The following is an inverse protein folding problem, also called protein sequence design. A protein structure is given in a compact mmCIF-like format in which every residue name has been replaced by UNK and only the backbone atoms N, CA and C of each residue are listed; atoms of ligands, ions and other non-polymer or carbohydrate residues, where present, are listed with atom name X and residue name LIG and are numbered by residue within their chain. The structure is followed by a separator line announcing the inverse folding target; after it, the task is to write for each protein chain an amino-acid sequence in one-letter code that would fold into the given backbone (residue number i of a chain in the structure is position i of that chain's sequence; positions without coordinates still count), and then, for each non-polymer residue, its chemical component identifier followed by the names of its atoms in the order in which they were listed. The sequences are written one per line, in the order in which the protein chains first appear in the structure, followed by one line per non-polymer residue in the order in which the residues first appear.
data_IF_605893651502
#
_entry.id   IF_605893651502
#
_cell.length_a   1.000
_cell.length_b   1.000
_cell.length_c   1.000
_cell.angle_alpha   90.00
_cell.angle_beta   90.00
_cell.angle_gamma   90.00
#
_symmetry.space_group_name_H-M   'P 1'
#
loop_
_entity.id
_entity.type
_entity.pdbx_description
1 polymer ?
#
# COMPACT_ATOMS: atom_id res chain seq x y z
N UNK A 1 8.55 4.40 -31.76
CA UNK A 1 8.20 5.58 -31.20
C UNK A 1 7.19 4.92 -30.26
N UNK A 2 7.04 4.53 -29.06
CA UNK A 2 5.90 3.96 -28.95
C UNK A 2 4.21 4.66 -28.76
N UNK A 3 3.11 4.11 -28.83
CA UNK A 3 1.96 4.32 -28.92
C UNK A 3 1.36 5.08 -27.44
N UNK A 4 0.37 5.35 -27.58
CA UNK A 4 -0.53 5.81 -26.74
C UNK A 4 -0.77 4.33 -25.72
N UNK A 5 -1.53 3.58 -26.74
CA UNK A 5 -2.02 2.09 -25.79
C UNK A 5 -0.47 1.19 -25.36
N UNK A 6 0.78 1.28 -26.19
CA UNK A 6 1.47 1.17 -25.32
C UNK A 6 2.00 1.73 -24.08
N UNK A 7 2.04 3.04 -23.79
CA UNK A 7 2.33 3.98 -22.78
C UNK A 7 1.33 3.29 -21.60
N UNK A 8 -0.12 3.16 -22.07
CA UNK A 8 -0.95 2.74 -21.17
C UNK A 8 -1.06 1.81 -20.54
N UNK A 9 -0.42 0.91 -21.50
CA UNK A 9 -0.49 -0.72 -20.60
C UNK A 9 0.41 -0.74 -20.11
N UNK A 10 1.56 -0.45 -19.96
CA UNK A 10 2.95 0.25 -19.09
C UNK A 10 2.73 0.52 -17.75
N UNK A 11 1.81 1.81 -18.69
CA UNK A 11 1.34 2.73 -16.63
C UNK A 11 0.63 1.41 -15.61
N UNK A 12 -0.19 0.79 -16.61
CA UNK A 12 -1.56 -0.63 -15.82
C UNK A 12 -0.12 -1.23 -15.37
N UNK A 13 0.64 -1.51 -15.82
CA UNK A 13 1.57 -2.63 -15.57
C UNK A 13 2.46 -2.39 -14.28
N UNK A 14 2.88 -1.17 -14.38
CA UNK A 14 3.82 -0.37 -13.66
C UNK A 14 2.74 -0.13 -12.01
N UNK A 15 1.61 0.48 -12.16
CA UNK A 15 0.35 0.23 -11.02
C UNK A 15 0.27 -0.52 -10.41
N UNK A 16 0.05 -1.88 -10.83
CA UNK A 16 -0.26 -3.41 -10.53
C UNK A 16 1.04 -4.06 -9.51
N UNK A 17 2.44 -3.58 -10.23
CA UNK A 17 3.67 -4.26 -9.62
C UNK A 17 3.96 -2.93 -8.31
N UNK A 18 3.52 -1.75 -8.30
CA UNK A 18 3.54 -0.91 -7.16
C UNK A 18 2.89 -1.37 -6.19
N UNK A 19 1.40 -1.56 -6.60
CA UNK A 19 0.66 -2.17 -5.46
C UNK A 19 0.80 -3.29 -4.73
N UNK A 20 1.65 -4.26 -5.16
CA UNK A 20 2.15 -5.21 -4.90
C UNK A 20 2.93 -5.29 -4.17
N UNK A 21 3.61 -4.47 -4.43
CA UNK A 21 5.51 -4.36 -3.58
C UNK A 21 4.85 -3.18 -1.99
N UNK A 22 3.72 -2.25 -2.19
CA UNK A 22 3.32 -1.84 -1.11
C UNK A 22 2.85 -3.07 0.05
N UNK A 23 1.88 -3.83 -0.58
CA UNK A 23 0.61 -4.55 -0.09
C UNK A 23 1.97 -5.74 0.92
N UNK A 24 3.22 -6.37 0.14
CA UNK A 24 3.75 -6.59 0.94
C UNK A 24 5.10 -6.23 2.12
N UNK A 25 5.26 -4.59 1.51
CA UNK A 25 5.62 -3.71 2.36
C UNK A 25 4.58 -3.58 3.64
N UNK A 26 3.71 -3.45 3.58
CA UNK A 26 2.25 -3.65 4.55
C UNK A 26 3.04 -4.53 5.54
N UNK A 27 2.73 -5.85 4.86
CA UNK A 27 2.91 -6.86 5.91
C UNK A 27 4.07 -7.64 6.45
N UNK A 28 4.86 -6.77 5.87
CA UNK A 28 6.66 -6.84 6.91
C UNK A 28 6.68 -5.97 8.18
N UNK A 29 6.08 -4.38 7.18
CA UNK A 29 5.99 -3.53 9.18
C UNK A 29 4.81 -3.85 9.88
N UNK A 30 3.84 -4.16 9.10
CA UNK A 30 2.68 -5.08 10.35
C UNK A 30 3.36 -6.17 11.32
N UNK A 31 4.18 -6.83 10.93
CA UNK A 31 5.21 -8.23 12.05
C UNK A 31 6.17 -7.32 12.76
N UNK A 32 6.70 -6.12 12.31
CA UNK A 32 8.11 -5.51 13.02
C UNK A 32 7.18 -4.58 14.12
N UNK A 33 5.84 -4.52 13.74
CA UNK A 33 5.24 -3.63 15.03
C UNK A 33 4.17 -4.16 15.98
N UNK A 34 4.06 -5.35 15.63
CA UNK A 34 3.98 -6.51 16.79
C UNK A 34 4.99 -6.56 17.82
N UNK A 35 5.92 -6.52 17.60
CA UNK A 35 7.33 -6.61 18.46
C UNK A 35 7.42 -5.09 18.86
N UNK A 36 6.66 -4.14 18.87
CA UNK A 36 6.75 -3.01 19.63
C UNK A 36 6.57 -2.79 20.55
N UNK A 37 6.91 -2.95 21.78
CA UNK A 37 6.08 -2.90 23.12
C UNK A 37 5.19 -1.71 23.35
N UNK A 38 3.77 -1.84 23.98
CA UNK A 38 2.99 -0.73 24.35
C UNK A 38 3.10 -0.38 26.00
N UNK A 39 3.69 1.00 25.58
CA UNK A 39 4.20 1.39 26.68
C UNK A 39 2.71 2.32 28.21
N UNK A 40 1.65 2.29 27.34
CA UNK A 40 0.16 2.60 27.50
C UNK A 40 -0.59 2.23 26.87
N UNK A 41 -1.32 1.27 27.36
CA UNK A 41 -2.70 0.77 26.39
C UNK A 41 -3.79 1.35 26.38
N UNK A 42 -4.06 2.10 27.35
CA UNK A 42 -4.61 3.22 27.44
C UNK A 42 -4.27 4.59 26.52
N UNK A 43 -3.30 4.81 26.25
CA UNK A 43 -2.91 5.88 25.07
C UNK A 43 -3.42 5.61 24.14
N UNK A 44 -4.20 6.55 23.25
CA UNK A 44 -4.79 6.63 21.95
C UNK A 44 -3.95 7.01 21.16
N UNK A 45 -2.77 7.57 21.38
CA UNK A 45 -1.42 7.79 20.36
C UNK A 45 -0.18 7.15 20.80
N UNK A 46 0.09 5.77 20.99
CA UNK A 46 1.09 5.23 21.18
C UNK A 46 1.96 5.32 19.78
N UNK A 47 3.02 5.21 20.49
CA UNK A 47 4.18 4.69 19.19
C UNK A 47 3.93 3.46 18.17
N UNK A 48 3.23 2.39 18.58
CA UNK A 48 2.54 1.60 18.00
C UNK A 48 1.83 1.78 17.59
N UNK A 49 0.34 2.32 18.36
CA UNK A 49 -0.83 3.02 17.49
C UNK A 49 -0.42 3.84 16.13
N UNK A 50 0.60 4.59 16.12
CA UNK A 50 0.90 5.26 15.07
C UNK A 50 2.01 4.20 14.30
N UNK A 51 2.60 3.84 14.44
CA UNK A 51 3.15 2.82 13.40
C UNK A 51 1.98 1.99 12.76
N UNK A 52 1.18 1.63 13.38
CA UNK A 52 -0.10 0.70 12.83
C UNK A 52 -1.11 1.25 12.03
N UNK A 53 -1.70 2.63 12.34
CA UNK A 53 -2.21 3.70 11.11
C UNK A 53 -1.47 4.08 9.71
N UNK A 54 -0.06 4.65 9.97
CA UNK A 54 0.74 4.60 9.24
C UNK A 54 0.98 3.64 8.31
N UNK A 55 1.29 2.32 8.75
CA UNK A 55 1.22 0.78 7.90
C UNK A 55 -0.30 0.38 6.86
N UNK A 56 -1.53 0.58 8.03
CA UNK A 56 -2.79 0.74 6.86
C UNK A 56 -3.13 1.46 5.75
N UNK A 57 -2.51 2.56 5.98
CA UNK A 57 -2.39 3.52 5.03
C UNK A 57 -1.52 3.10 3.75
N UNK A 58 -0.61 2.24 3.79
CA UNK A 58 -0.04 1.88 2.56
C UNK A 58 -0.56 0.40 2.36
N UNK A 59 -1.66 -0.19 2.85
CA UNK A 59 -2.66 -1.25 2.49
C UNK A 59 -3.62 -0.27 1.22
N UNK A 60 -4.21 0.53 2.41
CA UNK A 60 -5.45 1.17 1.37
C UNK A 60 -4.79 2.20 0.24
N UNK A 61 -3.69 2.49 0.12
CA UNK A 61 -2.92 2.60 -0.97
C UNK A 61 -2.62 1.43 -1.74
N UNK A 62 -2.10 0.50 -1.62
CA UNK A 62 -2.27 -0.49 -2.59
C UNK A 62 -3.42 -0.85 -3.16
N UNK A 63 -4.48 -1.20 -2.21
CA UNK A 63 -5.82 -1.47 -2.97
C UNK A 63 -6.05 -0.26 -4.05
N UNK A 64 -6.25 0.90 -3.57
CA UNK A 64 -6.37 2.38 -4.49
C UNK A 64 -5.68 2.23 -5.76
N UNK A 65 -4.72 1.47 -5.64
CA UNK A 65 -3.92 1.51 -6.86
C UNK A 65 -4.17 0.74 -7.78
N UNK A 66 -4.50 -0.29 -7.08
CA UNK A 66 -4.73 -1.80 -8.19
C UNK A 66 -6.14 -1.05 -8.84
N UNK A 67 -6.95 -1.21 -7.74
CA UNK A 67 -8.50 -0.90 -8.48
C UNK A 67 -8.20 0.44 -9.41
N UNK A 68 -7.21 1.25 -9.33
CA UNK A 68 -7.22 1.94 -10.56
C UNK A 68 -6.91 1.35 -11.58
N UNK A 69 -6.15 0.66 -11.34
CA UNK A 69 -5.12 0.07 -12.69
C UNK A 69 -6.45 -0.83 -13.54
N UNK A 70 -7.24 -1.68 -12.64
CA UNK A 70 -8.30 -2.54 -12.94
C UNK A 70 -9.31 -1.07 -13.74
N UNK A 71 -9.83 -0.32 -13.44
CA UNK A 71 -10.78 0.69 -14.09
C UNK A 71 -9.85 1.34 -15.07
N UNK A 72 -8.29 1.93 -15.55
CA UNK A 72 -8.00 2.17 -16.65
C UNK A 72 -7.85 0.73 -17.72
N UNK A 73 -7.82 -0.44 -17.25
CA UNK A 73 -7.82 -1.27 -18.36
C UNK A 73 -9.38 -1.59 -18.89
N UNK A 74 -10.50 -1.76 -18.42
CA UNK A 74 -11.84 -1.19 -18.88
C UNK A 74 -12.19 -0.36 -19.72
N UNK A 75 -11.51 0.67 -19.78
CA UNK A 75 -11.65 1.71 -20.53
C UNK A 75 -11.25 1.93 -21.77
#
# INVERSE_FOLDING_TARGET
METTQQKLSSAIYDMNRIADDLFVSYGLLSKLIEDVPEDDPSDPMSTKKMLQHVTNELADYSTDLSDSAKSNKER
#
